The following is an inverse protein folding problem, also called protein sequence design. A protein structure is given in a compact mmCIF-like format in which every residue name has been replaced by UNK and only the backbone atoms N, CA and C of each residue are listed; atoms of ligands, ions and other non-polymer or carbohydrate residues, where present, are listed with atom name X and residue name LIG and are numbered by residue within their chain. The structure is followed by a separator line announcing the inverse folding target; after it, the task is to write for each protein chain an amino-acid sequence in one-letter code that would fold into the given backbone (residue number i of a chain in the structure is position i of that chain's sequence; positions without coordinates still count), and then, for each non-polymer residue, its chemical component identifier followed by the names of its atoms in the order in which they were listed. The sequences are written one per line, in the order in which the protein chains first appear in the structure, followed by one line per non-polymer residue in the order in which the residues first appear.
data_IF_541128442072
#
_entry.id   IF_541128442072
#
_cell.length_a   1.000
_cell.length_b   1.000
_cell.length_c   1.000
_cell.angle_alpha   90.00
_cell.angle_beta   90.00
_cell.angle_gamma   90.00
#
_symmetry.space_group_name_H-M   'P 1'
#
loop_
_entity.id
_entity.type
_entity.pdbx_description
1 polymer ?
#
# COMPACT_ATOMS: atom_id res chain seq x y z
N UNK A 1 -17.12 40.99 -85.46
CA UNK A 1 -16.50 41.69 -84.25
C UNK A 1 -17.87 41.15 -82.87
N UNK A 2 -18.30 40.51 -82.63
CA UNK A 2 -19.47 40.55 -81.63
C UNK A 2 -19.06 38.68 -81.05
N UNK A 3 -18.79 37.98 -81.43
CA UNK A 3 -18.79 36.52 -80.77
C UNK A 3 -17.50 36.13 -80.08
N UNK A 4 -16.49 36.70 -79.92
CA UNK A 4 -15.22 36.73 -79.36
C UNK A 4 -15.58 37.52 -77.56
N UNK A 5 -16.25 38.64 -78.02
CA UNK A 5 -16.64 39.66 -76.35
C UNK A 5 -17.50 38.88 -75.79
N UNK A 6 -18.60 38.28 -76.48
CA UNK A 6 -19.66 36.87 -75.72
C UNK A 6 -19.06 35.81 -75.01
N UNK A 7 -17.73 35.10 -76.07
CA UNK A 7 -17.42 34.19 -75.30
C UNK A 7 -16.71 34.38 -73.71
N UNK A 8 -15.68 35.78 -73.77
CA UNK A 8 -15.16 35.98 -72.92
C UNK A 8 -15.76 36.69 -71.79
N UNK A 9 -16.85 37.28 -71.96
CA UNK A 9 -17.85 37.80 -70.99
C UNK A 9 -18.36 36.33 -70.58
N UNK A 10 -18.89 35.16 -70.94
CA UNK A 10 -19.31 33.78 -70.54
C UNK A 10 -18.21 32.89 -68.91
N UNK A 11 -17.12 33.23 -69.97
CA UNK A 11 -15.94 32.71 -69.44
C UNK A 11 -15.69 33.72 -67.93
N UNK A 12 -15.98 34.87 -68.09
CA UNK A 12 -15.53 35.62 -66.65
C UNK A 12 -16.86 35.43 -65.67
N UNK A 13 -17.95 35.50 -66.43
CA UNK A 13 -19.22 34.73 -65.31
C UNK A 13 -19.31 33.29 -64.67
N UNK A 14 -18.82 32.90 -65.35
CA UNK A 14 -18.65 31.18 -64.54
C UNK A 14 -17.44 31.11 -63.98
N UNK A 15 -16.29 31.72 -63.67
CA UNK A 15 -15.47 32.04 -63.12
C UNK A 15 -15.52 32.88 -61.68
N UNK A 16 -16.67 33.67 -61.85
CA UNK A 16 -16.74 34.80 -60.73
C UNK A 16 -18.07 33.78 -59.89
N UNK A 17 -18.42 33.24 -60.53
CA UNK A 17 -19.84 32.53 -59.56
C UNK A 17 -18.90 31.00 -59.06
N UNK A 18 -18.15 29.96 -59.96
CA UNK A 18 -17.30 29.47 -59.61
C UNK A 18 -16.70 29.70 -58.02
N UNK A 19 -15.33 30.54 -58.30
CA UNK A 19 -14.97 31.10 -57.02
C UNK A 19 -15.52 31.31 -56.17
N UNK A 20 -17.17 32.48 -56.08
CA UNK A 20 -17.96 32.17 -54.60
C UNK A 20 -18.23 31.11 -54.37
N UNK A 21 -18.39 30.37 -55.03
CA UNK A 21 -18.96 28.45 -55.00
C UNK A 21 -17.89 28.10 -53.82
N UNK A 22 -16.53 27.80 -54.37
CA UNK A 22 -15.70 27.46 -53.64
C UNK A 22 -14.97 28.22 -52.49
N UNK A 23 -15.76 29.37 -52.18
CA UNK A 23 -14.87 29.91 -51.27
C UNK A 23 -16.23 29.55 -49.79
N UNK A 24 -17.07 29.72 -49.97
CA UNK A 24 -18.76 28.49 -49.47
C UNK A 24 -18.23 27.10 -49.37
N UNK A 25 -17.71 26.25 -50.02
CA UNK A 25 -17.12 25.05 -49.67
C UNK A 25 -15.74 25.33 -48.73
N UNK A 26 -14.69 26.10 -49.51
CA UNK A 26 -13.80 25.69 -48.35
C UNK A 26 -13.88 26.68 -46.96
N UNK A 27 -14.96 27.02 -46.57
CA UNK A 27 -15.38 28.05 -45.44
C UNK A 27 -16.35 26.74 -44.60
N UNK A 28 -16.94 26.15 -45.65
CA UNK A 28 -17.94 25.09 -44.54
C UNK A 28 -16.92 24.02 -44.36
N UNK A 29 -16.08 23.41 -45.31
CA UNK A 29 -15.22 22.21 -44.75
C UNK A 29 -13.96 22.56 -43.67
N UNK A 30 -13.58 24.75 -43.39
CA UNK A 30 -12.71 24.95 -42.48
C UNK A 30 -13.72 24.69 -40.95
N UNK A 31 -14.94 25.35 -40.91
CA UNK A 31 -15.69 24.58 -40.23
C UNK A 31 -16.06 23.44 -39.64
N UNK A 32 -16.16 22.20 -40.82
CA UNK A 32 -16.61 21.23 -39.97
C UNK A 32 -14.93 20.55 -39.29
N UNK A 33 -14.25 20.83 -39.70
CA UNK A 33 -12.33 20.41 -39.43
C UNK A 33 -12.19 20.93 -37.62
N UNK A 34 -13.04 22.43 -37.70
CA UNK A 34 -12.62 22.89 -36.43
C UNK A 34 -13.92 22.56 -35.66
N UNK A 35 -14.71 21.76 -35.55
CA UNK A 35 -15.87 21.08 -35.26
C UNK A 35 -15.50 19.91 -34.92
N UNK A 36 -14.94 18.97 -35.65
CA UNK A 36 -14.02 17.76 -35.32
C UNK A 36 -12.91 17.81 -34.71
N UNK A 37 -11.76 18.90 -34.57
CA UNK A 37 -10.81 18.88 -33.61
C UNK A 37 -11.42 19.62 -32.25
N UNK A 38 -12.50 20.21 -32.06
CA UNK A 38 -13.31 20.70 -30.71
C UNK A 38 -13.80 19.05 -30.14
N UNK A 39 -14.60 17.88 -30.84
CA UNK A 39 -14.98 17.23 -30.45
C UNK A 39 -13.87 16.34 -29.80
N UNK A 40 -12.86 16.08 -30.18
CA UNK A 40 -11.71 15.66 -30.12
C UNK A 40 -11.24 15.94 -28.67
N UNK A 41 -10.70 17.21 -28.67
CA UNK A 41 -10.13 18.15 -27.66
C UNK A 41 -10.93 18.16 -26.26
N UNK A 42 -12.31 18.10 -26.52
CA UNK A 42 -13.47 17.36 -25.55
C UNK A 42 -13.45 16.41 -24.89
N UNK A 43 -13.28 15.12 -25.44
CA UNK A 43 -12.96 13.57 -25.32
C UNK A 43 -11.60 13.53 -24.75
N UNK A 44 -10.38 14.23 -25.66
CA UNK A 44 -9.35 14.29 -24.71
C UNK A 44 -9.39 14.06 -23.41
N UNK A 45 -10.27 15.73 -22.82
CA UNK A 45 -10.28 16.48 -21.86
C UNK A 45 -10.77 15.64 -20.50
N UNK A 46 -12.05 15.01 -21.18
CA UNK A 46 -12.80 13.89 -20.38
C UNK A 46 -11.75 12.52 -19.77
N UNK A 47 -11.12 11.94 -20.82
CA UNK A 47 -9.95 10.95 -20.37
C UNK A 47 -9.33 11.65 -19.56
N UNK A 48 -8.29 12.79 -19.42
CA UNK A 48 -7.73 13.19 -18.69
C UNK A 48 -8.49 13.57 -17.75
N UNK A 49 -9.28 14.18 -16.65
CA UNK A 49 -9.92 14.14 -15.66
C UNK A 49 -10.50 13.22 -15.61
N UNK A 50 -10.61 11.78 -16.18
CA UNK A 50 -10.81 10.65 -15.50
C UNK A 50 -9.78 10.06 -14.91
N UNK A 51 -8.49 10.82 -15.50
CA UNK A 51 -7.69 9.63 -15.04
C UNK A 51 -6.67 10.30 -13.93
N UNK A 52 -7.25 11.91 -13.55
CA UNK A 52 -6.69 12.26 -12.09
C UNK A 52 -7.61 12.22 -11.31
N UNK A 53 -9.05 12.24 -11.30
CA UNK A 53 -9.92 11.37 -10.35
C UNK A 53 -9.76 10.29 -10.02
N UNK A 54 -9.26 8.92 -11.08
CA UNK A 54 -9.22 8.31 -10.39
C UNK A 54 -7.80 7.68 -9.76
N UNK A 55 -6.92 9.13 -9.69
CA UNK A 55 -5.72 9.07 -9.22
C UNK A 55 -5.76 9.52 -7.95
N UNK A 56 -7.03 10.27 -7.49
CA UNK A 56 -6.87 10.79 -6.05
C UNK A 56 -8.28 10.38 -5.53
N UNK A 57 -7.45 8.98 -4.62
CA UNK A 57 -7.79 8.77 -4.05
C UNK A 57 -8.41 9.72 -2.73
N UNK A 58 -9.02 10.21 -2.22
CA UNK A 58 -9.00 11.39 -1.27
C UNK A 58 -8.92 10.28 0.35
N UNK A 59 -8.18 9.39 0.67
CA UNK A 59 -8.69 8.58 1.83
C UNK A 59 -8.80 9.32 3.11
N UNK A 60 -10.00 9.53 3.32
CA UNK A 60 -10.40 10.15 5.01
C UNK A 60 -9.17 9.35 6.11
N UNK A 61 -8.72 10.27 6.38
CA UNK A 61 -7.54 10.11 7.61
C UNK A 61 -8.51 10.53 8.92
N UNK A 62 -8.42 9.14 9.97
CA UNK A 62 -8.86 9.23 11.07
C UNK A 62 -7.88 9.73 11.88
N UNK A 63 -7.66 10.87 12.58
CA UNK A 63 -7.08 11.11 13.59
C UNK A 63 -7.72 10.73 15.05
N UNK A 64 -6.87 9.83 15.46
CA UNK A 64 -7.27 9.45 16.48
C UNK A 64 -6.43 10.71 17.57
N UNK A 65 -7.06 11.30 18.28
CA UNK A 65 -6.33 12.03 19.30
C UNK A 65 -6.19 11.23 20.31
N UNK A 66 -5.35 10.63 21.00
CA UNK A 66 -5.26 10.35 21.97
C UNK A 66 -5.56 11.54 23.36
N UNK A 67 -6.55 11.33 24.16
CA UNK A 67 -6.73 12.31 25.16
C UNK A 67 -5.43 12.50 26.38
N UNK A 68 -4.78 11.92 26.69
CA UNK A 68 -4.13 12.46 27.36
C UNK A 68 -2.46 12.79 27.23
N UNK A 69 -1.87 12.87 25.80
CA UNK A 69 -1.02 13.20 25.59
C UNK A 69 -1.13 14.26 24.69
N UNK A 70 -2.10 14.66 23.54
CA UNK A 70 -2.29 15.58 22.66
C UNK A 70 -1.68 14.96 21.55
N UNK A 71 -1.07 14.38 21.16
CA UNK A 71 -0.16 13.98 20.04
C UNK A 71 -1.12 13.17 19.19
N UNK A 72 -1.20 14.07 17.96
CA UNK A 72 -2.15 13.40 16.38
C UNK A 72 -1.35 12.30 16.36
N UNK A 73 -1.83 10.68 16.26
CA UNK A 73 -0.97 10.05 15.24
C UNK A 73 -2.13 9.45 14.19
N UNK A 74 -1.62 9.83 12.93
CA UNK A 74 -2.40 9.59 11.65
C UNK A 74 -2.12 7.90 12.12
N UNK A 75 -3.49 7.19 11.94
CA UNK A 75 -3.88 5.41 11.79
C UNK A 75 -3.99 5.54 10.55
N UNK A 76 -3.16 5.04 9.53
CA UNK A 76 -3.50 4.60 8.50
C UNK A 76 -4.62 3.78 8.28
N UNK A 77 -5.48 3.58 8.08
CA UNK A 77 -6.82 2.96 8.15
C UNK A 77 -6.39 1.76 6.91
N UNK A 78 -5.93 0.53 7.42
CA UNK A 78 -6.12 -0.75 6.30
C UNK A 78 -7.12 -1.08 5.82
N UNK A 79 -7.44 -0.27 4.77
CA UNK A 79 -8.33 -0.61 3.57
C UNK A 79 -8.23 -1.66 3.09
N UNK A 80 -8.12 -3.06 3.07
CA UNK A 80 -8.72 -4.18 2.17
C UNK A 80 -8.03 -3.65 1.00
N UNK A 81 -8.97 -2.85 0.39
CA UNK A 81 -8.84 -2.36 -1.40
C UNK A 81 -7.86 -2.13 -2.07
N UNK A 82 -6.90 -1.71 -1.14
CA UNK A 82 -5.38 -1.07 -1.48
C UNK A 82 -4.45 -1.86 -1.59
N UNK A 83 -3.91 -3.00 -1.37
CA UNK A 83 -3.45 -3.76 -1.03
C UNK A 83 -2.91 -5.00 -1.86
N UNK A 84 -1.95 -5.32 -3.01
CA UNK A 84 -2.09 -6.44 -3.55
C UNK A 84 -2.19 -7.66 -2.82
N UNK A 85 -2.36 -8.70 -3.41
CA UNK A 85 -2.62 -10.07 -2.68
C UNK A 85 -1.49 -10.29 -2.10
N UNK A 86 -0.47 -10.23 -2.41
CA UNK A 86 1.08 -10.25 -1.96
C UNK A 86 1.81 -9.90 -1.01
N UNK A 87 1.22 -8.37 -1.15
CA UNK A 87 1.03 -7.35 0.47
C UNK A 87 0.37 -7.53 1.35
N UNK A 88 -0.65 -8.36 1.02
CA UNK A 88 -2.05 -9.10 2.23
C UNK A 88 -0.88 -9.99 2.91
N UNK A 89 -1.12 -10.72 2.08
CA UNK A 89 0.00 -12.27 2.50
C UNK A 89 0.90 -11.98 3.46
N UNK A 90 1.89 -11.08 3.15
CA UNK A 90 3.23 -10.86 3.92
C UNK A 90 2.52 -9.96 5.37
N UNK A 91 1.46 -8.76 5.03
CA UNK A 91 1.51 -8.19 6.09
C UNK A 91 0.62 -9.39 7.64
N UNK A 92 -0.17 -10.50 6.60
CA UNK A 92 -0.77 -11.38 7.54
C UNK A 92 0.78 -12.16 8.25
N UNK A 93 1.12 -13.06 7.21
CA UNK A 93 2.53 -13.37 7.96
C UNK A 93 3.43 -12.11 9.56
N UNK A 94 3.85 -11.38 8.72
CA UNK A 94 4.16 -10.27 9.69
C UNK A 94 3.65 -10.30 11.16
N UNK A 95 2.14 -9.78 11.13
CA UNK A 95 1.37 -9.86 11.87
C UNK A 95 1.13 -11.31 12.71
N UNK A 96 1.46 -12.01 12.47
CA UNK A 96 1.31 -13.57 13.18
C UNK A 96 2.81 -14.16 13.81
N UNK A 97 3.73 -13.16 13.30
CA UNK A 97 5.07 -13.38 13.65
C UNK A 97 5.19 -12.48 14.61
N UNK A 98 5.02 -11.10 14.83
CA UNK A 98 5.20 -10.27 15.51
C UNK A 98 4.33 -10.52 16.73
N UNK A 99 3.25 -11.26 17.07
CA UNK A 99 2.60 -10.86 17.82
C UNK A 99 3.15 -12.50 18.81
N UNK A 100 3.74 -13.75 18.12
CA UNK A 100 4.33 -14.70 18.66
C UNK A 100 5.70 -14.35 19.49
N UNK A 101 6.40 -13.45 18.50
CA UNK A 101 7.60 -13.06 18.88
C UNK A 101 7.92 -12.31 20.12
N UNK A 102 7.22 -11.26 20.13
CA UNK A 102 7.35 -9.82 21.07
C UNK A 102 6.10 -10.08 22.33
N UNK A 103 5.42 -10.99 22.29
CA UNK A 103 4.15 -11.21 23.06
C UNK A 103 4.45 -12.54 23.76
N UNK A 104 3.83 -12.32 25.17
CA UNK A 104 3.99 -13.62 26.28
C UNK A 104 2.32 -13.59 26.78
N UNK A 105 2.00 -14.72 27.01
CA UNK A 105 1.17 -15.71 27.74
C UNK A 105 1.39 -16.50 28.29
N UNK A 106 1.64 -17.39 29.25
CA UNK A 106 1.63 -18.68 29.67
C UNK A 106 0.66 -19.61 29.16
N UNK A 107 -0.18 -19.25 29.01
CA UNK A 107 -1.53 -20.46 28.00
C UNK A 107 -0.84 -20.84 26.81
N UNK A 108 -0.54 -19.87 26.15
CA UNK A 108 -0.27 -19.59 24.87
C UNK A 108 1.29 -19.88 24.03
N UNK A 109 2.26 -19.81 25.14
CA UNK A 109 3.33 -19.38 24.94
C UNK A 109 4.02 -20.52 24.23
N UNK A 110 3.41 -22.40 24.24
CA UNK A 110 3.87 -22.89 23.90
C UNK A 110 3.77 -23.12 21.92
N UNK A 111 2.13 -22.96 21.54
CA UNK A 111 1.94 -22.49 19.93
C UNK A 111 2.44 -21.65 19.75
N UNK A 112 2.70 -20.29 20.72
CA UNK A 112 3.69 -18.97 19.80
C UNK A 112 5.27 -19.33 19.75
N UNK A 113 5.42 -19.97 20.22
CA UNK A 113 6.82 -20.56 20.62
C UNK A 113 7.28 -21.52 19.39
N UNK A 114 6.11 -21.92 19.05
CA UNK A 114 6.48 -23.13 17.84
C UNK A 114 5.98 -22.32 16.31
N UNK A 115 5.40 -21.49 16.19
CA UNK A 115 4.84 -20.11 15.49
C UNK A 115 6.39 -19.49 15.06
N UNK A 116 6.51 -18.85 15.97
CA UNK A 116 8.54 -18.67 16.30
C UNK A 116 9.39 -19.58 15.29
N UNK A 117 9.10 -20.73 15.64
CA UNK A 117 10.33 -21.69 15.38
C UNK A 117 9.88 -21.87 14.00
N UNK A 118 9.07 -22.04 13.50
CA UNK A 118 8.54 -22.11 12.12
C UNK A 118 8.70 -21.06 11.17
N UNK A 119 8.62 -20.03 11.52
CA UNK A 119 8.45 -18.88 10.74
C UNK A 119 9.88 -18.02 11.00
N UNK A 120 10.71 -18.36 11.65
CA UNK A 120 11.82 -17.89 11.89
C UNK A 120 13.42 -18.48 11.36
N UNK A 121 14.51 -18.51 11.32
CA UNK A 121 15.89 -18.72 10.77
C UNK A 121 16.40 -19.31 12.40
N UNK A 122 17.07 -20.42 12.28
CA UNK A 122 17.59 -20.60 13.98
C UNK A 122 17.90 -19.49 14.78
N UNK A 123 18.78 -18.76 13.99
CA UNK A 123 19.53 -17.56 14.63
C UNK A 123 18.46 -16.63 15.27
N UNK A 124 17.27 -16.39 14.70
CA UNK A 124 16.46 -15.67 15.47
C UNK A 124 15.57 -15.92 16.45
N UNK A 125 15.38 -17.58 16.24
CA UNK A 125 14.47 -18.47 17.33
C UNK A 125 15.36 -18.19 18.54
N UNK A 126 16.62 -18.47 18.48
CA UNK A 126 17.48 -18.97 19.44
C UNK A 126 17.44 -17.37 20.57
N UNK A 127 17.95 -16.26 19.62
CA UNK A 127 17.25 -14.95 20.21
C UNK A 127 16.47 -14.65 20.79
N UNK A 128 14.82 -15.30 20.22
CA UNK A 128 13.86 -15.13 20.90
C UNK A 128 13.76 -16.14 22.43
N UNK A 129 13.80 -17.13 22.40
CA UNK A 129 14.18 -17.80 23.58
C UNK A 129 15.17 -17.66 24.56
N UNK A 130 16.16 -16.77 24.39
CA UNK A 130 16.97 -15.87 25.20
C UNK A 130 16.09 -14.53 25.82
N UNK A 131 14.90 -14.21 25.37
CA UNK A 131 14.50 -13.01 25.24
C UNK A 131 13.06 -13.34 25.97
N UNK A 132 12.90 -14.15 25.69
CA UNK A 132 11.24 -14.78 26.21
C UNK A 132 11.44 -16.19 26.83
N UNK A 133 11.57 -16.29 27.97
CA UNK A 133 12.15 -17.11 28.86
C UNK A 133 11.12 -17.35 30.07
N UNK A 134 10.07 -18.33 29.86
CA UNK A 134 8.76 -18.78 30.48
C UNK A 134 9.37 -19.30 31.51
N UNK A 135 10.31 -19.60 32.08
CA UNK A 135 11.18 -20.16 33.34
C UNK A 135 11.24 -18.94 34.17
N UNK A 136 11.58 -17.59 33.49
CA UNK A 136 11.92 -16.47 34.65
C UNK A 136 10.78 -15.30 34.73
N UNK A 137 10.25 -15.70 33.58
CA UNK A 137 8.57 -14.37 33.35
C UNK A 137 7.55 -15.08 34.01
N UNK A 138 7.79 -16.53 34.60
CA UNK A 138 6.57 -17.65 35.12
C UNK A 138 4.96 -17.22 34.89
N UNK A 139 4.42 -17.92 35.89
CA UNK A 139 3.05 -18.25 35.25
C UNK A 139 1.84 -16.68 35.19
N UNK A 140 2.41 -15.86 35.79
CA UNK A 140 1.70 -14.57 36.50
C UNK A 140 1.97 -13.24 35.30
N UNK A 141 2.63 -13.40 34.56
CA UNK A 141 3.70 -12.25 33.78
C UNK A 141 2.87 -12.72 31.97
N UNK A 142 2.09 -11.13 31.85
CA UNK A 142 1.94 -11.71 30.34
C UNK A 142 2.22 -9.75 29.94
N UNK A 143 2.13 -10.36 28.02
CA UNK A 143 3.15 -9.32 27.42
C UNK A 143 1.98 -9.14 26.19
N UNK A 144 1.06 -8.18 26.02
CA UNK A 144 0.48 -8.06 25.13
C UNK A 144 1.00 -6.93 24.36
N UNK A 145 1.04 -7.10 22.66
CA UNK A 145 1.53 -6.59 21.52
C UNK A 145 0.36 -6.05 20.77
N UNK A 146 0.27 -5.00 20.50
CA UNK A 146 -0.43 -3.95 19.63
C UNK A 146 0.12 -3.43 18.36
N UNK A 147 -0.11 -3.50 16.99
CA UNK A 147 0.61 -3.37 15.95
C UNK A 147 0.02 -1.87 15.82
N UNK A 148 0.38 -0.50 15.26
CA UNK A 148 0.50 0.40 15.00
C UNK A 148 -0.02 0.82 13.86
N UNK A 149 1.68 0.46 12.90
CA UNK A 149 1.76 0.64 11.84
C UNK A 149 3.15 -0.59 11.26
N UNK A 150 2.12 -0.82 9.88
CA UNK A 150 3.37 -1.64 8.85
C UNK A 150 3.79 -0.57 8.14
N UNK A 151 4.90 -0.80 8.03
CA UNK A 151 5.68 0.18 6.64
C UNK A 151 6.46 -0.91 6.15
N UNK A 152 6.44 -1.31 4.69
CA UNK A 152 7.98 -1.61 3.71
C UNK A 152 8.76 -1.10 3.12
N UNK A 153 9.71 -0.92 3.59
CA UNK A 153 11.02 -0.13 3.23
C UNK A 153 11.40 -0.72 1.81
N UNK A 154 11.59 -2.25 1.64
CA UNK A 154 11.98 -3.07 0.84
C UNK A 154 10.94 -3.78 0.67
N UNK A 155 11.48 -4.75 -0.73
CA UNK A 155 10.30 -6.20 -0.97
C UNK A 155 10.26 -6.89 0.15
N UNK A 156 11.08 -7.41 0.76
CA UNK A 156 11.92 -8.59 1.99
C UNK A 156 11.71 -7.41 3.44
N UNK A 157 11.89 -6.34 3.47
CA UNK A 157 12.00 -5.69 4.90
C UNK A 157 10.79 -4.92 5.38
N UNK A 158 10.38 -4.98 6.31
CA UNK A 158 9.44 -4.15 6.73
C UNK A 158 9.94 -3.62 8.60
N UNK A 159 9.54 -2.19 8.65
CA UNK A 159 9.22 -1.71 9.45
C UNK A 159 8.05 -1.74 10.50
N UNK A 160 7.98 -1.88 11.53
CA UNK A 160 6.82 -2.07 12.39
C UNK A 160 6.70 -1.51 14.00
N UNK A 161 5.65 -0.72 14.01
CA UNK A 161 5.12 0.50 15.05
C UNK A 161 4.45 -0.42 16.00
N UNK A 162 4.83 -1.12 17.16
CA UNK A 162 3.83 -1.85 17.81
C UNK A 162 4.22 -0.67 19.96
N UNK A 163 2.90 -1.14 19.93
CA UNK A 163 2.55 -0.78 21.43
C UNK A 163 2.96 -2.32 22.39
N UNK A 164 3.97 -2.39 23.19
CA UNK A 164 4.06 -3.69 23.94
C UNK A 164 3.77 -2.98 25.40
N UNK A 165 3.01 -4.11 25.85
CA UNK A 165 1.65 -3.88 26.68
C UNK A 165 2.57 -5.12 28.02
N UNK A 166 3.21 -4.30 29.51
CA UNK A 166 3.98 -5.54 30.23
C UNK A 166 3.35 -5.53 31.33
N UNK A 167 2.99 -6.75 31.58
CA UNK A 167 2.27 -7.29 33.26
C UNK A 167 3.23 -8.34 33.45
N UNK A 168 3.77 -7.54 35.02
CA UNK A 168 4.71 -8.09 35.31
C UNK A 168 4.40 -8.16 37.11
N UNK A 169 4.44 -9.58 37.70
CA UNK A 169 3.74 -9.57 39.10
C UNK A 169 4.38 -8.78 40.36
N UNK A 170 3.49 -7.60 40.78
CA UNK A 170 4.08 -6.95 41.50
C UNK A 170 4.76 -5.94 41.05
N UNK A 171 4.71 -5.58 39.76
CA UNK A 171 4.82 -4.22 38.99
C UNK A 171 3.81 -3.72 38.53
N UNK A 172 3.84 -2.40 38.26
CA UNK A 172 2.88 -1.52 37.23
C UNK A 172 2.95 -2.08 36.20
N UNK A 173 1.79 -1.76 35.07
CA UNK A 173 1.89 -2.21 34.01
C UNK A 173 2.78 -1.31 33.33
N UNK A 174 3.32 -1.45 32.73
CA UNK A 174 4.30 -0.47 31.48
C UNK A 174 4.23 -0.59 30.47
N UNK A 175 3.80 0.37 29.44
CA UNK A 175 3.80 0.65 28.14
C UNK A 175 4.96 0.88 27.70
N UNK A 176 5.07 -0.12 26.50
CA UNK A 176 6.44 0.97 25.58
C UNK A 176 6.30 0.74 24.24
N UNK A 177 6.60 1.84 23.44
CA UNK A 177 6.33 2.20 22.39
C UNK A 177 7.64 1.52 21.55
N UNK A 178 8.13 0.61 20.47
CA UNK A 178 8.85 -0.15 19.82
C UNK A 178 8.49 -0.04 18.31
N UNK A 179 9.74 0.22 17.89
CA UNK A 179 10.32 -0.26 16.69
C UNK A 179 10.80 -1.41 15.80
N UNK A 180 10.09 -2.15 15.75
CA UNK A 180 10.95 -3.59 14.88
C UNK A 180 10.90 -3.17 13.52
N UNK A 181 12.61 -3.71 13.10
CA UNK A 181 12.70 -3.78 11.99
C UNK A 181 13.17 -5.14 11.54
N UNK A 182 12.19 -5.91 10.68
CA UNK A 182 12.29 -7.11 10.23
C UNK A 182 12.47 -7.31 9.04
N UNK A 183 13.49 -8.19 8.66
CA UNK A 183 13.80 -8.78 6.94
C UNK A 183 13.32 -10.37 6.86
N UNK A 184 12.62 -10.67 6.06
CA UNK A 184 12.03 -11.86 5.78
C UNK A 184 12.10 -11.94 4.14
N UNK A 185 11.81 -13.73 4.30
CA UNK A 185 11.58 -14.26 2.52
C UNK A 185 11.05 -15.43 2.65
N UNK A 186 10.37 -15.99 1.23
CA UNK A 186 9.64 -17.01 1.34
C UNK A 186 10.34 -18.14 0.59
N UNK A 187 10.80 -19.12 0.91
CA UNK A 187 11.07 -19.99 0.61
C UNK A 187 10.00 -21.52 0.46
N UNK A 188 9.61 -21.53 -0.41
CA UNK A 188 8.59 -23.03 -0.54
C UNK A 188 8.81 -24.09 -0.89
N UNK A 189 10.16 -24.07 -0.95
CA UNK A 189 11.11 -25.76 -1.08
C UNK A 189 11.57 -26.04 0.27
N UNK A 190 10.99 -25.15 1.48
CA UNK A 190 11.30 -25.77 2.62
C UNK A 190 11.29 -27.34 3.56
N UNK A 191 11.70 -28.28 3.74
CA UNK A 191 11.34 -29.33 4.48
C UNK A 191 10.27 -28.99 5.51
N UNK A 192 9.06 -29.34 5.34
CA UNK A 192 8.25 -28.83 6.33
C UNK A 192 7.62 -30.46 6.65
N UNK A 193 7.10 -30.52 7.81
CA UNK A 193 6.20 -31.50 8.00
C UNK A 193 4.29 -31.38 7.04
N UNK A 194 3.36 -31.98 7.24
CA UNK A 194 2.29 -31.86 6.56
C UNK A 194 1.55 -30.47 7.74
N UNK A 195 1.54 -31.15 9.35
CA UNK A 195 1.61 -29.89 10.26
C UNK A 195 2.33 -28.94 10.28
N UNK A 196 3.35 -28.64 10.23
CA UNK A 196 4.14 -27.24 9.86
C UNK A 196 3.70 -26.56 9.04
N UNK A 197 3.43 -27.11 7.28
CA UNK A 197 2.91 -26.42 6.48
C UNK A 197 1.34 -26.17 6.84
N UNK A 198 0.54 -26.51 7.80
CA UNK A 198 -0.64 -25.97 7.83
C UNK A 198 -0.33 -24.67 8.97
N UNK A 199 1.06 -23.97 9.41
CA UNK A 199 1.02 -22.97 10.58
C UNK A 199 1.96 -21.83 8.99
N UNK A 200 2.90 -22.81 7.91
CA UNK A 200 3.76 -21.95 7.25
C UNK A 200 3.43 -22.43 5.85
N UNK A 201 2.44 -22.05 4.83
CA UNK A 201 2.36 -22.86 4.32
C UNK A 201 3.44 -22.44 2.85
N UNK A 202 3.69 -21.17 2.78
CA UNK A 202 4.60 -20.52 1.81
C UNK A 202 6.16 -20.37 2.21
N UNK A 203 6.21 -21.19 2.91
CA UNK A 203 7.55 -21.32 3.76
C UNK A 203 8.64 -19.87 3.90
N UNK A 204 7.42 -18.78 4.67
CA UNK A 204 7.66 -17.73 5.51
C UNK A 204 9.01 -17.70 6.36
N UNK A 205 10.25 -17.12 5.96
CA UNK A 205 11.30 -17.03 7.29
C UNK A 205 11.42 -15.49 7.45
N UNK A 206 11.82 -15.81 8.79
CA UNK A 206 12.42 -14.40 9.04
C UNK A 206 14.05 -14.19 9.49
N UNK A 207 14.87 -13.22 8.73
CA UNK A 207 16.01 -13.84 8.93
C UNK A 207 16.46 -12.46 9.38
N UNK A 208 16.16 -11.68 10.10
CA UNK A 208 16.54 -10.57 10.93
C UNK A 208 15.44 -9.43 11.83
N UNK A 209 15.38 -9.26 12.66
CA UNK A 209 14.51 -9.01 13.97
C UNK A 209 15.06 -8.63 14.88
N UNK A 210 15.12 -6.92 14.74
CA UNK A 210 15.72 -6.23 15.18
C UNK A 210 14.50 -5.51 16.18
N UNK A 211 14.48 -5.08 17.37
CA UNK A 211 13.58 -4.45 18.12
C UNK A 211 14.36 -3.39 18.91
N UNK A 212 13.80 -1.87 18.69
CA UNK A 212 14.56 -1.03 19.13
C UNK A 212 13.31 -0.06 20.07
N UNK A 213 13.37 0.72 20.80
CA UNK A 213 12.69 1.60 22.11
C UNK A 213 12.53 2.74 21.11
N UNK A 214 11.43 3.14 20.46
CA UNK A 214 10.80 4.74 19.97
C UNK A 214 11.17 5.46 21.28
N UNK A 215 12.72 6.38 20.64
CA UNK A 215 12.98 7.67 21.70
C UNK A 215 11.97 8.66 21.25
N UNK A 216 10.69 9.11 21.80
CA UNK A 216 10.48 10.39 21.46
C UNK A 216 11.33 11.56 21.71
N UNK A 217 11.73 12.30 21.00
CA UNK A 217 12.57 13.87 20.81
C UNK A 217 11.51 14.61 20.86
N UNK A 218 11.24 15.14 22.80
CA UNK A 218 10.22 16.56 22.50
C UNK A 218 10.98 17.76 21.62
#
# INVERSE_FOLDING_TARGET
MSEADNSKNKLKTKSWYSNRYQIVVVQRNILLLFTLISMFSVAVAVIFVKNIMSSKSIEPYIIEVEEKTGIATVVEQMTSQNFTGDQIIRRYFINQFVHAASGYDPRTYKADSEVVRLLALPPIYNAYRSRINARQLGAEAQMGVRIKSVQFTDANTAQIRVLRQIDLPNQATANKDEVITMSFYFSPGINLTLEDRLINPLGFQVSKYLIAEEAFTY
#
